data_IF_575284309423
#
_entry.id   IF_575284309423
#
_cell.length_a   1.000
_cell.length_b   1.000
_cell.length_c   1.000
_cell.angle_alpha   90.00
_cell.angle_beta   90.00
_cell.angle_gamma   90.00
#
_symmetry.space_group_name_H-M   'P 1'
#
loop_
_entity.id
_entity.type
_entity.pdbx_description
1 polymer ?
#
# COMPACT_ATOMS: atom_id res chain seq x y z
N UNK A 1 -9.33 2.68 -8.18
CA UNK A 1 -10.23 1.41 -7.88
C UNK A 1 -11.16 1.71 -6.55
N UNK A 2 -11.66 1.17 -6.27
CA UNK A 2 -12.10 1.39 -4.64
C UNK A 2 -11.74 0.49 -3.82
N UNK A 3 -11.31 1.16 -2.93
CA UNK A 3 -10.48 1.00 -1.69
C UNK A 3 -11.34 0.03 -1.25
N UNK A 4 -10.86 -0.53 -0.66
CA UNK A 4 -11.85 -2.24 0.16
C UNK A 4 -11.20 -2.04 1.31
N UNK A 5 -11.96 -1.80 1.88
CA UNK A 5 -12.14 -1.72 3.31
C UNK A 5 -11.16 -3.07 4.13
N UNK A 6 -10.19 -2.80 5.48
CA UNK A 6 -9.89 -4.00 5.45
C UNK A 6 -9.08 -3.01 7.03
N UNK A 7 -9.90 -4.00 8.29
CA UNK A 7 -9.28 -3.80 9.20
C UNK A 7 -7.80 -3.42 9.76
N UNK A 8 -7.24 -4.03 9.05
CA UNK A 8 -5.68 -4.68 9.03
C UNK A 8 -4.79 -3.17 8.77
N UNK A 9 -5.57 -2.63 7.96
CA UNK A 9 -5.42 -0.93 7.61
C UNK A 9 -6.27 0.17 8.01
N UNK A 10 -6.31 0.12 8.75
CA UNK A 10 -7.07 0.97 9.86
C UNK A 10 -5.51 1.92 10.50
N UNK A 11 -4.88 1.15 11.11
CA UNK A 11 -3.53 1.71 11.85
C UNK A 11 -2.70 2.89 10.74
N UNK A 12 -2.85 2.74 9.72
CA UNK A 12 -2.26 4.20 9.05
C UNK A 12 -3.24 5.08 8.67
N UNK A 13 -4.57 5.51 9.13
CA UNK A 13 -4.69 6.73 9.49
C UNK A 13 -4.44 7.35 10.88
N UNK A 14 -3.96 6.41 11.90
CA UNK A 14 -3.03 6.92 12.91
C UNK A 14 -1.44 7.10 12.72
N UNK A 15 -1.11 7.18 11.36
CA UNK A 15 0.25 6.64 11.30
C UNK A 15 0.33 8.62 11.30
N UNK A 16 1.82 9.00 11.56
CA UNK A 16 1.87 10.44 11.27
C UNK A 16 2.65 10.22 9.95
N UNK A 17 2.66 11.63 9.37
CA UNK A 17 2.71 11.88 7.69
C UNK A 17 4.73 11.25 7.23
N UNK A 18 5.05 11.82 8.65
CA UNK A 18 6.97 11.08 8.07
C UNK A 18 6.59 9.83 8.03
N UNK A 19 6.20 8.43 8.89
CA UNK A 19 5.72 7.28 8.86
C UNK A 19 5.06 7.13 7.42
N UNK A 20 4.03 7.69 6.91
CA UNK A 20 3.66 7.38 5.64
C UNK A 20 4.77 7.55 4.64
N UNK A 21 5.35 8.74 4.69
CA UNK A 21 6.46 8.98 3.50
C UNK A 21 6.96 7.86 3.42
N UNK A 22 7.61 7.37 4.01
CA UNK A 22 8.16 5.80 3.79
C UNK A 22 7.72 4.63 2.86
N UNK A 23 6.17 4.83 3.49
CA UNK A 23 5.48 3.69 2.95
C UNK A 23 4.71 4.86 1.31
N UNK A 24 4.83 6.03 0.94
CA UNK A 24 4.39 6.47 -0.07
C UNK A 24 5.71 6.06 -1.06
N UNK A 25 6.71 6.64 -0.74
CA UNK A 25 7.95 6.52 -1.47
C UNK A 25 8.45 4.54 -1.60
N UNK A 26 8.01 3.85 -1.15
CA UNK A 26 8.21 2.35 -1.80
C UNK A 26 7.20 1.89 -2.71
N UNK A 27 5.74 2.87 -2.15
CA UNK A 27 4.81 2.32 -3.43
C UNK A 27 5.16 3.35 -4.92
N UNK A 28 5.90 4.55 -4.49
CA UNK A 28 5.73 5.55 -5.79
C UNK A 28 7.08 5.70 -6.66
N UNK A 29 8.18 5.14 -5.90
CA UNK A 29 9.36 4.90 -6.63
C UNK A 29 9.95 3.24 -6.53
N UNK A 30 10.98 3.20 -7.31
CA UNK A 30 11.75 1.86 -7.49
C UNK A 30 12.90 2.18 -7.33
N UNK A 31 13.78 0.75 -6.70
CA UNK A 31 15.04 0.86 -5.94
C UNK A 31 16.31 2.09 -6.92
N UNK A 32 15.90 2.78 -7.92
CA UNK A 32 16.51 3.32 -8.50
C UNK A 32 16.17 4.56 -8.56
N UNK A 33 15.29 5.33 -7.69
CA UNK A 33 14.25 6.43 -7.53
C UNK A 33 13.75 6.81 -8.20
N UNK A 34 13.31 6.00 -9.62
CA UNK A 34 12.51 6.32 -10.75
C UNK A 34 11.14 6.36 -9.91
N UNK A 35 10.17 7.31 -10.18
CA UNK A 35 8.80 6.72 -10.31
C UNK A 35 8.43 5.81 -11.01
N UNK A 36 7.40 4.66 -10.28
CA UNK A 36 7.08 3.79 -11.21
C UNK A 36 5.80 3.75 -11.83
N UNK A 37 6.19 3.39 -13.38
CA UNK A 37 5.13 3.49 -13.95
C UNK A 37 3.68 3.26 -13.70
N UNK A 38 3.55 2.03 -12.78
CA UNK A 38 1.92 1.80 -12.18
C UNK A 38 1.77 2.27 -11.18
N UNK A 39 2.32 3.66 -10.69
CA UNK A 39 1.79 4.28 -9.47
C UNK A 39 1.12 5.36 -9.71
N UNK A 40 -0.48 5.20 -8.89
CA UNK A 40 -1.61 5.82 -9.04
C UNK A 40 -1.77 7.23 -8.04
N UNK A 41 -0.54 7.18 -7.48
CA UNK A 41 -1.20 8.17 -6.50
C UNK A 41 -0.17 9.41 -6.84
N UNK A 42 1.15 9.89 -7.10
CA UNK A 42 0.97 11.25 -7.37
C UNK A 42 0.24 11.69 -8.30
N UNK A 43 -0.50 11.04 -9.33
CA UNK A 43 -1.38 11.64 -10.13
C UNK A 43 -2.34 11.87 -9.51
N UNK A 44 -3.23 11.54 -8.33
CA UNK A 44 -4.42 11.78 -7.56
C UNK A 44 -4.77 12.93 -7.08
N UNK A 45 -5.86 13.77 -7.03
CA UNK A 45 -6.29 14.50 -6.55
C UNK A 45 -5.75 14.98 -4.97
N UNK A 46 -5.58 14.33 -4.24
CA UNK A 46 -5.39 14.44 -2.56
C UNK A 46 -3.73 14.54 -2.67
N UNK A 47 -3.00 14.48 -3.16
CA UNK A 47 -1.47 14.02 -3.33
C UNK A 47 -1.34 16.02 -3.94
N UNK A 48 -2.13 16.15 -5.11
CA UNK A 48 -1.96 17.73 -5.69
C UNK A 48 -2.34 18.54 -4.46
N UNK A 49 -3.39 18.10 -3.72
CA UNK A 49 -3.97 19.27 -2.86
C UNK A 49 -2.97 19.05 -1.36
N UNK A 50 -2.93 18.14 -1.07
CA UNK A 50 -1.92 18.08 0.53
C UNK A 50 -0.63 17.66 -0.27
N UNK A 51 0.12 17.44 -0.91
CA UNK A 51 1.07 17.41 -1.09
C UNK A 51 2.12 16.37 -0.21
N UNK A 52 2.96 16.80 0.63
CA UNK A 52 3.54 16.05 1.59
C UNK A 52 2.96 15.59 2.67
N UNK A 53 1.67 15.83 3.08
CA UNK A 53 1.02 15.89 4.21
C UNK A 53 -0.01 14.69 4.16
N UNK A 54 1.04 13.40 3.73
CA UNK A 54 0.27 12.32 3.79
C UNK A 54 -0.90 11.54 4.97
N UNK A 55 -1.00 11.99 6.05
CA UNK A 55 -1.87 11.91 7.11
C UNK A 55 -3.37 11.94 6.35
N UNK A 56 -3.44 13.30 5.82
CA UNK A 56 -4.83 13.85 5.03
C UNK A 56 -5.36 12.94 3.89
N UNK A 57 -4.67 11.94 3.36
CA UNK A 57 -4.75 11.14 2.53
C UNK A 57 -3.77 9.30 2.18
N UNK A 58 -3.87 9.26 3.94
CA UNK A 58 -3.59 7.85 4.16
C UNK A 58 -4.25 6.74 3.86
N UNK A 59 -5.87 6.81 3.63
CA UNK A 59 -6.90 5.63 2.84
C UNK A 59 -6.65 5.63 1.40
N UNK A 60 -5.64 6.51 0.97
CA UNK A 60 -5.45 6.67 -0.64
C UNK A 60 -3.99 5.73 -0.97
N UNK A 61 -3.34 5.99 0.06
CA UNK A 61 -2.12 5.30 0.55
C UNK A 61 -2.13 4.17 0.52
N UNK A 62 -3.39 3.21 1.50
CA UNK A 62 -4.04 2.61 1.81
C UNK A 62 -4.41 1.66 0.46
N UNK A 63 -5.27 2.08 -0.24
CA UNK A 63 -5.36 1.59 -1.65
C UNK A 63 -4.60 1.49 -2.41
N UNK A 64 -3.27 2.15 -2.62
CA UNK A 64 -1.98 2.05 -3.37
C UNK A 64 -1.30 0.70 -3.44
N UNK A 65 -1.43 0.51 -2.02
CA UNK A 65 -0.73 -0.22 -1.08
C UNK A 65 -1.67 -1.93 -1.70
N UNK A 66 -2.65 -1.79 -1.27
CA UNK A 66 -3.40 -2.93 -2.10
C UNK A 66 -3.29 -3.51 -3.52
N UNK A 67 -3.74 -2.18 -4.09
CA UNK A 67 -3.32 -2.22 -5.96
C UNK A 67 -1.97 -2.62 -6.24
N UNK A 68 -0.92 -2.26 -5.30
CA UNK A 68 0.76 -2.77 -5.75
C UNK A 68 0.75 -4.24 -5.26
N UNK A 69 0.47 -4.49 -4.11
CA UNK A 69 0.17 -5.69 -3.41
C UNK A 69 -0.56 -7.17 -4.65
N UNK A 70 -1.85 -6.46 -5.26
CA UNK A 70 -1.86 -7.51 -5.99
C UNK A 70 -1.29 -7.67 -7.69
N UNK A 71 -1.17 -6.46 -8.01
CA UNK A 71 0.04 -6.55 -9.21
C UNK A 71 1.44 -6.86 -9.33
N UNK A 72 2.10 -6.76 -8.13
CA UNK A 72 3.65 -7.51 -7.68
C UNK A 72 3.15 -9.25 -7.31
N UNK A 73 2.08 -9.40 -6.98
CA UNK A 73 1.73 -10.88 -6.47
C UNK A 73 1.28 -11.64 -7.53
N UNK A 74 0.72 -10.77 -8.68
CA UNK A 74 0.19 -11.24 -9.72
C UNK A 74 -1.02 -12.29 -9.42
N UNK A 75 -1.41 -12.76 -8.61
CA UNK A 75 -2.19 -14.14 -8.59
C UNK A 75 -3.84 -13.60 -7.45
N UNK A 76 -3.55 -12.56 -7.03
CA UNK A 76 -3.86 -11.95 -5.55
C UNK A 76 -4.93 -11.31 -6.12
N UNK A 77 -6.36 -11.93 -6.96
CA UNK A 77 -7.71 -11.72 -7.00
C UNK A 77 -7.98 -10.38 -8.46
N UNK A 78 -8.37 -11.08 -9.19
CA UNK A 78 -9.10 -10.76 -10.66
C UNK A 78 -10.19 -9.88 -9.41
N UNK A 79 -9.88 -8.77 -9.84
CA UNK A 79 -10.91 -7.33 -9.89
C UNK A 79 -10.97 -6.89 -8.25
N UNK A 80 -11.10 -7.07 -7.51
CA UNK A 80 -10.97 -6.35 -5.65
C UNK A 80 -9.70 -6.55 -5.40
N UNK A 81 -9.35 -5.35 -4.58
CA UNK A 81 -8.20 -5.30 -3.72
C UNK A 81 -8.19 -6.54 -2.81
N UNK A 82 -6.63 -6.54 -2.32
CA UNK A 82 -6.74 -7.65 -1.58
C UNK A 82 -6.06 -7.41 -0.36
N UNK A 83 -6.55 -7.95 0.90
CA UNK A 83 -6.53 -8.09 2.10
C UNK A 83 -4.96 -7.47 2.87
N UNK A 84 -4.74 -6.51 3.74
CA UNK A 84 -3.57 -6.54 3.78
C UNK A 84 -2.71 -7.86 4.50
N UNK A 85 -3.46 -8.70 5.16
CA UNK A 85 -3.13 -10.41 5.54
C UNK A 85 -2.80 -10.73 4.38
N UNK A 86 -3.31 -10.89 4.09
CA UNK A 86 -2.63 -11.97 2.39
C UNK A 86 -1.91 -10.77 2.02
N UNK A 87 -1.22 -10.06 1.94
CA UNK A 87 -0.09 -9.46 1.12
C UNK A 87 1.06 -9.68 2.00
N UNK A 88 0.46 -9.34 3.72
CA UNK A 88 1.80 -9.89 4.58
C UNK A 88 2.26 -11.29 4.54
N UNK A 89 1.09 -11.95 4.17
CA UNK A 89 1.53 -13.50 4.26
C UNK A 89 2.21 -14.45 3.14
N UNK A 90 1.99 -13.50 2.55
CA UNK A 90 3.21 -13.71 1.02
C UNK A 90 4.18 -13.50 0.99
N UNK A 91 4.51 -12.16 1.73
CA UNK A 91 5.69 -11.60 1.92
C UNK A 91 6.72 -12.24 2.86
N UNK A 92 5.77 -12.69 3.83
CA UNK A 92 6.72 -13.53 5.13
C UNK A 92 6.84 -14.94 4.57
N UNK A 93 5.90 -15.87 3.36
CA UNK A 93 6.72 -16.56 2.64
C UNK A 93 7.67 -16.86 1.81
N UNK A 94 7.35 -15.70 0.82
CA UNK A 94 8.75 -15.21 0.11
C UNK A 94 9.55 -15.19 0.87
N UNK A 95 10.15 -14.31 2.24
CA UNK A 95 11.22 -13.75 3.21
C UNK A 95 11.47 -15.54 3.49
N UNK A 96 11.03 -16.66 3.55
CA UNK A 96 10.92 -18.23 4.17
C UNK A 96 11.02 -17.79 6.25
N UNK A 97 10.17 -16.64 6.40
CA UNK A 97 10.09 -16.18 7.98
C UNK A 97 9.08 -16.96 8.03
N UNK A 98 9.49 -17.18 9.38
CA UNK A 98 8.55 -18.20 10.18
C UNK A 98 7.20 -17.12 11.17
N UNK A 99 5.89 -17.74 10.80
CA UNK A 99 4.93 -16.76 11.19
C UNK A 99 3.80 -17.65 11.19
N UNK A 100 2.89 -16.93 12.09
CA UNK A 100 1.32 -17.44 12.87
C UNK A 100 0.67 -17.28 12.02
N UNK A 101 -0.11 -18.08 10.59
CA UNK A 101 -1.35 -17.64 9.77
C UNK A 101 -2.56 -17.57 10.41
N UNK A 102 -2.30 -17.96 12.21
CA UNK A 102 -3.89 -18.21 12.82
C UNK A 102 -3.75 -16.72 14.00
N UNK A 103 -3.89 -15.84 13.26
CA UNK A 103 -4.00 -14.83 14.68
C UNK A 103 -5.63 -13.91 13.59
#
# INVERSE_FOLDING_TARGET
MAYRYDSDLEFLKRLSSNDLKDLFDVLVYDKDGKKRFTEGLTLSEEYKRHGNDYAKYAERIAEELQHYGANSFASALRGTGVLYREILCEVCNKLKVNYNKKI
#
